data_IF_001338163411
#
_entry.id   IF_001338163411
#
_cell.length_a   1.000
_cell.length_b   1.000
_cell.length_c   1.000
_cell.angle_alpha   90.00
_cell.angle_beta   90.00
_cell.angle_gamma   90.00
#
_symmetry.space_group_name_H-M   'P 1'
#
loop_
_entity.id
_entity.type
_entity.pdbx_description
1 polymer ?
#
# COMPACT_ATOMS: atom_id res chain seq x y z
N UNK A 1 -4.02 -9.80 -17.57
CA UNK A 1 -4.38 -9.26 -16.12
C UNK A 1 -5.63 -8.31 -16.59
N UNK A 2 -6.59 -8.83 -15.62
CA UNK A 2 -7.99 -7.82 -15.21
C UNK A 2 -7.71 -6.50 -15.16
N UNK A 3 -8.69 -6.07 -15.37
CA UNK A 3 -8.29 -4.19 -15.68
C UNK A 3 -10.04 -3.73 -15.35
N UNK A 4 -10.28 -2.97 -14.50
CA UNK A 4 -11.19 -1.82 -14.11
C UNK A 4 -10.84 -0.41 -14.23
N UNK A 5 -12.06 0.00 -14.79
CA UNK A 5 -11.82 1.33 -14.73
C UNK A 5 -12.73 2.22 -13.09
N UNK A 6 -12.18 3.57 -12.83
CA UNK A 6 -12.76 3.77 -11.53
C UNK A 6 -13.34 5.23 -11.32
N UNK A 7 -14.64 5.63 -11.00
CA UNK A 7 -14.94 7.03 -10.54
C UNK A 7 -14.51 7.23 -9.09
N UNK A 8 -13.48 8.31 -9.01
CA UNK A 8 -12.95 8.47 -7.83
C UNK A 8 -13.88 8.79 -6.35
N UNK A 9 -14.50 8.61 -6.23
CA UNK A 9 -15.92 8.28 -5.57
C UNK A 9 -16.43 7.31 -4.54
N UNK A 10 -15.70 6.09 -4.26
CA UNK A 10 -15.81 5.28 -3.64
C UNK A 10 -14.76 5.44 -2.47
N UNK A 11 -15.28 6.01 -0.91
CA UNK A 11 -14.53 6.37 0.19
C UNK A 11 -14.45 4.92 1.13
N UNK A 12 -13.28 3.89 0.89
CA UNK A 12 -13.50 2.94 2.18
C UNK A 12 -11.51 3.20 2.77
N UNK A 13 -11.40 4.24 3.41
CA UNK A 13 -10.73 4.31 4.46
C UNK A 13 -10.88 3.71 5.45
N UNK A 14 -10.67 2.51 5.84
CA UNK A 14 -10.97 1.90 7.26
C UNK A 14 -9.82 2.64 8.28
N UNK A 15 -10.43 3.42 9.12
CA UNK A 15 -9.36 4.39 10.16
C UNK A 15 -8.88 3.55 10.73
N UNK A 16 -9.64 1.90 11.33
CA UNK A 16 -9.34 1.50 12.39
C UNK A 16 -8.18 0.53 12.05
N UNK A 17 -7.43 0.28 13.64
CA UNK A 17 -6.33 -0.74 13.33
C UNK A 17 -6.81 -1.66 12.59
N UNK A 18 -5.93 -2.37 11.55
CA UNK A 18 -5.66 -3.73 11.24
C UNK A 18 -5.43 -4.72 12.40
N UNK A 19 -6.27 -5.87 11.98
CA UNK A 19 -6.56 -6.98 13.10
C UNK A 19 -5.26 -7.90 12.82
N UNK A 20 -4.65 -7.98 14.03
CA UNK A 20 -3.58 -9.56 13.59
C UNK A 20 -4.12 -10.45 13.16
N UNK A 21 -3.75 -11.06 12.42
CA UNK A 21 -3.87 -12.76 11.55
C UNK A 21 -5.02 -12.18 10.23
N UNK A 22 -5.93 -11.08 10.12
CA UNK A 22 -6.75 -10.54 9.43
C UNK A 22 -6.12 -10.21 7.77
N UNK A 23 -7.10 -10.46 6.85
CA UNK A 23 -6.99 -9.90 5.55
C UNK A 23 -7.29 -9.36 5.15
N UNK A 24 -6.83 -8.06 4.25
CA UNK A 24 -7.05 -6.75 3.71
C UNK A 24 -7.75 -6.75 2.22
N UNK A 25 -8.30 -6.08 1.52
CA UNK A 25 -8.69 -5.66 0.68
C UNK A 25 -7.07 -4.01 0.53
N UNK A 26 -6.93 -4.34 -0.34
CA UNK A 26 -4.88 -3.19 0.08
C UNK A 26 -4.75 -2.43 -1.58
N UNK A 27 -4.17 -1.44 -1.84
CA UNK A 27 -3.82 -0.83 -2.81
C UNK A 27 -2.33 -0.15 -2.71
N UNK A 28 -1.87 -0.44 -4.24
CA UNK A 28 -0.51 0.11 -4.57
C UNK A 28 -0.51 0.64 -5.70
N UNK A 29 -0.13 2.20 -5.55
CA UNK A 29 -0.31 2.80 -6.66
C UNK A 29 1.00 2.65 -7.46
N UNK A 30 1.30 2.44 -8.31
CA UNK A 30 2.83 2.49 -9.39
C UNK A 30 2.13 2.72 -11.12
N UNK A 31 3.32 3.08 -11.57
CA UNK A 31 3.93 3.05 -13.06
C UNK A 31 2.80 1.85 -14.09
N UNK A 32 1.97 1.94 -15.14
CA UNK A 32 1.73 0.57 -16.04
C UNK A 32 3.24 -0.99 -15.97
N UNK A 33 4.25 0.13 -16.29
CA UNK A 33 5.47 -1.04 -16.79
C UNK A 33 5.68 -1.68 -14.99
N UNK A 34 5.58 -1.11 -14.47
CA UNK A 34 5.70 -1.61 -13.05
C UNK A 34 4.88 -2.96 -12.50
N UNK A 35 3.78 -2.57 -12.48
CA UNK A 35 2.21 -3.14 -12.31
C UNK A 35 2.41 -3.86 -13.40
N UNK A 36 3.02 -4.42 -14.59
CA UNK A 36 3.15 -5.63 -15.51
C UNK A 36 4.45 -6.02 -14.59
N UNK A 37 5.50 -5.73 -14.65
CA UNK A 37 6.86 -6.64 -13.79
C UNK A 37 6.69 -7.05 -12.06
N UNK A 38 5.59 -6.46 -11.03
CA UNK A 38 4.83 -7.04 -10.46
C UNK A 38 3.69 -8.32 -10.39
N UNK A 39 3.28 -8.30 -11.39
CA UNK A 39 2.31 -9.47 -11.90
C UNK A 39 2.90 -10.78 -12.24
N UNK A 40 4.18 -10.50 -13.47
CA UNK A 40 5.12 -11.15 -13.83
C UNK A 40 5.78 -11.74 -12.69
N UNK A 41 6.67 -11.32 -12.03
CA UNK A 41 7.28 -11.48 -11.17
C UNK A 41 7.27 -11.86 -9.67
N UNK A 42 5.30 -11.14 -9.10
CA UNK A 42 5.69 -10.76 -7.99
C UNK A 42 5.78 -9.37 -7.47
N UNK A 43 5.30 -9.00 -6.31
CA UNK A 43 6.31 -8.49 -5.37
C UNK A 43 7.71 -8.23 -4.90
N UNK A 44 8.15 -6.96 -4.74
CA UNK A 44 9.29 -7.11 -4.16
C UNK A 44 9.89 -6.22 -3.47
N UNK A 45 10.82 -6.55 -2.11
CA UNK A 45 10.64 -5.61 -0.95
C UNK A 45 11.21 -4.57 -1.48
N UNK A 46 10.56 -2.93 -1.41
CA UNK A 46 11.93 -1.96 -1.16
C UNK A 46 12.88 -1.98 -0.32
N UNK A 47 14.17 -1.78 -0.80
CA UNK A 47 15.26 -1.48 0.02
C UNK A 47 15.25 -1.23 0.85
N UNK A 48 14.72 0.15 1.14
CA UNK A 48 14.30 0.97 2.29
C UNK A 48 13.18 1.86 1.95
N UNK A 49 12.40 2.28 3.61
CA UNK A 49 11.55 3.28 3.58
C UNK A 49 11.67 4.07 4.81
N UNK A 50 10.24 4.59 4.87
CA UNK A 50 9.80 5.19 6.28
C UNK A 50 9.65 4.44 7.48
N UNK A 51 9.31 3.25 7.02
CA UNK A 51 9.26 1.54 8.07
C UNK A 51 9.60 0.87 7.88
N UNK A 52 11.04 1.16 6.94
CA UNK A 52 12.23 0.10 6.46
C UNK A 52 11.88 -0.42 5.21
N UNK A 53 12.53 -1.79 5.15
CA UNK A 53 12.11 -2.75 3.56
C UNK A 53 11.45 -3.32 3.84
N UNK A 54 10.59 -2.91 2.79
CA UNK A 54 9.05 -4.25 2.70
C UNK A 54 7.85 -3.93 1.81
N UNK A 55 7.06 -4.28 1.44
CA UNK A 55 5.89 -3.79 0.45
C UNK A 55 5.13 -2.64 0.97
N UNK A 56 5.07 -1.12 0.43
CA UNK A 56 4.27 -0.59 0.61
C UNK A 56 2.81 -0.57 0.08
N UNK A 57 1.91 -0.34 1.28
CA UNK A 57 0.60 -0.63 0.52
C UNK A 57 -0.11 0.23 1.49
N UNK A 58 -1.53 0.56 0.83
CA UNK A 58 -2.47 1.55 1.72
C UNK A 58 -3.88 0.66 1.58
N UNK A 59 -4.70 1.01 2.47
CA UNK A 59 -6.49 0.77 2.46
C UNK A 59 -7.48 1.69 1.91
N UNK A 60 -6.80 2.97 1.79
CA UNK A 60 -7.20 4.00 1.15
C UNK A 60 -6.65 4.16 -0.65
N UNK A 61 -7.79 3.63 -1.29
CA UNK A 61 -7.41 3.70 -2.90
C UNK A 61 -7.06 5.06 -3.61
N UNK A 62 -7.90 5.99 -2.50
CA UNK A 62 -7.38 8.08 -3.28
C UNK A 62 -5.78 8.12 -2.78
N UNK A 63 -5.31 7.42 -1.98
CA UNK A 63 -3.98 7.76 -1.45
C UNK A 63 -3.26 6.65 -2.26
N UNK A 64 -3.38 5.62 -2.55
CA UNK A 64 -2.64 4.68 -3.70
C UNK A 64 -2.68 5.23 -4.89
N UNK A 65 -3.62 5.97 -5.71
CA UNK A 65 -4.42 6.59 -6.77
C UNK A 65 -3.39 7.53 -6.85
N UNK A 66 -2.66 8.40 -5.78
CA UNK A 66 -1.83 9.65 -6.18
C UNK A 66 -0.68 9.30 -7.21
N UNK A 67 0.33 7.68 -6.40
CA UNK A 67 1.57 7.22 -6.88
C UNK A 67 1.32 6.96 -7.88
N UNK A 68 2.58 6.83 -9.13
CA UNK A 68 3.83 8.06 -8.30
C UNK A 68 3.24 9.63 -8.17
N UNK A 69 4.10 10.57 -7.30
CA UNK A 69 4.07 11.55 -7.61
C UNK A 69 4.60 12.43 -8.19
N UNK A 70 3.64 13.53 -9.29
CA UNK A 70 4.57 14.18 -10.02
C UNK A 70 4.42 13.37 -11.43
N UNK A 71 4.01 12.03 -11.39
CA UNK A 71 4.08 11.31 -12.97
C UNK A 71 2.59 11.82 -13.72
N UNK A 72 3.00 11.41 -14.83
CA UNK A 72 2.04 11.64 -15.89
C UNK A 72 0.24 10.49 -15.39
N UNK A 73 -0.72 11.19 -15.24
CA UNK A 73 -1.95 10.47 -15.34
C UNK A 73 -1.87 9.60 -15.81
N UNK A 74 -1.95 9.49 -17.23
CA UNK A 74 -2.05 8.28 -17.79
C UNK A 74 -1.48 7.46 -17.74
N UNK A 75 -0.11 7.34 -17.16
CA UNK A 75 0.68 5.55 -16.93
C UNK A 75 0.47 5.55 -15.54
N UNK A 76 -0.21 6.39 -14.67
CA UNK A 76 -0.33 5.69 -12.73
C UNK A 76 -1.50 4.99 -12.86
N UNK A 77 -1.24 3.73 -12.77
CA UNK A 77 -2.53 2.80 -11.72
C UNK A 77 -2.32 2.03 -10.54
N UNK A 78 -3.41 1.44 -10.38
CA UNK A 78 -3.16 0.89 -8.93
C UNK A 78 -3.54 -0.55 -8.53
N UNK A 79 -2.74 -1.33 -8.53
CA UNK A 79 -2.96 -2.66 -8.10
C UNK A 79 -3.55 -2.79 -7.10
N UNK A 80 -4.54 -3.45 -7.22
CA UNK A 80 -5.71 -4.06 -6.15
C UNK A 80 -5.26 -5.54 -5.56
N UNK A 81 -4.71 -5.73 -4.48
CA UNK A 81 -4.63 -6.83 -3.53
C UNK A 81 -5.06 -7.38 -2.48
N UNK A 82 -4.90 -8.84 -2.00
CA UNK A 82 -5.50 -9.63 -0.99
C UNK A 82 -4.73 -9.69 -0.18
N UNK A 83 -4.54 -9.06 1.21
CA UNK A 83 -3.31 -9.20 2.34
C UNK A 83 -3.71 -9.45 3.35
N UNK A 84 -2.83 -11.08 3.67
CA UNK A 84 -3.07 -11.49 5.19
C UNK A 84 -1.92 -10.61 5.73
N UNK A 85 -2.48 -9.83 6.96
CA UNK A 85 -1.39 -8.88 8.02
C UNK A 85 -0.56 -9.50 9.05
N UNK A 86 -0.94 -10.51 8.90
CA UNK A 86 -0.25 -11.42 10.31
C UNK A 86 -0.17 -10.87 11.48
N UNK A 87 0.92 -10.73 12.32
CA UNK A 87 1.13 -9.54 13.61
C UNK A 87 1.40 -8.26 13.07
N UNK A 88 1.03 -7.48 13.80
CA UNK A 88 0.55 -5.98 13.44
C UNK A 88 1.19 -5.17 14.18
N UNK A 89 2.37 -4.52 14.03
CA UNK A 89 2.85 -3.16 14.81
C UNK A 89 2.16 -1.96 14.53
N UNK A 90 1.81 -0.97 15.41
CA UNK A 90 1.68 0.17 14.98
C UNK A 90 3.06 1.06 15.21
N UNK A 91 3.16 1.90 14.30
CA UNK A 91 4.34 3.05 14.05
C UNK A 91 3.99 4.25 14.01
N UNK A 92 3.79 5.26 15.26
CA UNK A 92 2.67 6.13 15.41
C UNK A 92 3.05 7.37 15.82
N UNK A 93 4.73 8.06 15.90
CA UNK A 93 5.12 8.71 15.85
C UNK A 93 6.65 8.71 15.07
N UNK A 94 7.20 9.37 14.65
CA UNK A 94 8.89 9.66 13.91
C UNK A 94 9.82 9.35 15.13
N UNK A 95 10.56 7.83 14.78
CA UNK A 95 11.83 7.58 15.19
C UNK A 95 11.34 6.98 16.15
N UNK A 96 10.20 5.97 16.25
CA UNK A 96 9.77 4.76 17.20
C UNK A 96 10.95 3.83 17.38
N UNK A 97 11.04 2.84 18.36
CA UNK A 97 12.25 1.99 18.09
C UNK A 97 11.71 0.71 17.41
N UNK A 98 10.59 0.69 16.87
CA UNK A 98 10.39 -0.24 16.09
C UNK A 98 10.25 0.39 14.91
N UNK A 99 10.56 1.47 14.13
CA UNK A 99 10.27 1.97 13.06
C UNK A 99 10.68 1.07 11.85
N UNK A 100 12.16 0.97 11.94
CA UNK A 100 12.59 -0.10 10.83
C UNK A 100 13.31 -1.40 11.01
N UNK A 101 12.73 -2.08 12.58
CA UNK A 101 13.03 -3.16 12.88
C UNK A 101 12.26 -3.96 13.76
N UNK A 102 10.91 -3.68 13.30
CA UNK A 102 9.70 -4.24 13.56
C UNK A 102 9.78 -6.03 13.08
N UNK A 103 10.11 -6.18 11.99
CA UNK A 103 10.01 -8.09 11.38
C UNK A 103 11.08 -8.43 12.53
N UNK A 104 12.11 -7.84 12.83
CA UNK A 104 13.15 -8.68 14.12
C UNK A 104 12.09 -9.09 15.01
N UNK A 105 11.17 -8.21 15.68
CA UNK A 105 10.72 -8.54 16.65
C UNK A 105 9.19 -9.30 16.29
N UNK A 106 9.16 -9.98 15.21
CA UNK A 106 8.03 -10.70 14.97
C UNK A 106 7.12 -10.40 14.08
N UNK A 107 6.72 -8.99 13.76
CA UNK A 107 5.67 -8.60 13.63
C UNK A 107 5.91 -8.81 11.99
N UNK A 108 4.73 -9.29 11.14
CA UNK A 108 4.83 -9.38 9.83
C UNK A 108 4.33 -8.16 8.89
N UNK A 109 3.56 -7.11 9.73
CA UNK A 109 2.94 -5.79 9.23
C UNK A 109 3.73 -5.01 9.89
N UNK A 110 4.16 -3.66 9.69
CA UNK A 110 4.06 -2.32 10.25
C UNK A 110 3.02 -1.30 9.66
N UNK A 111 2.20 -1.10 10.97
CA UNK A 111 1.05 -0.19 10.25
C UNK A 111 1.05 1.00 10.75
N UNK A 112 0.97 2.24 9.76
CA UNK A 112 1.29 3.69 10.74
C UNK A 112 -0.15 4.41 10.64
N UNK A 113 -0.88 4.53 12.07
CA UNK A 113 -2.38 5.37 12.04
C UNK A 113 -2.62 6.47 11.19
N UNK A 114 -3.46 6.83 11.01
CA UNK A 114 -4.12 8.27 10.35
C UNK A 114 -3.80 9.39 11.58
N UNK A 115 -3.33 10.39 11.14
CA UNK A 115 -3.25 11.96 12.02
C UNK A 115 -1.99 11.53 13.40
N UNK A 116 -0.90 10.48 13.12
CA UNK A 116 -0.24 10.07 13.88
C UNK A 116 1.12 10.98 13.95
N UNK A 117 1.14 12.10 12.70
CA UNK A 117 1.97 12.81 12.66
C UNK A 117 3.69 11.90 11.67
N UNK A 118 3.76 10.77 11.27
CA UNK A 118 4.46 9.81 10.85
C UNK A 118 4.19 10.60 9.07
N UNK A 119 3.50 11.19 8.33
CA UNK A 119 3.34 11.64 6.96
C UNK A 119 2.76 12.90 6.90
N UNK A 120 3.39 13.49 6.18
CA UNK A 120 2.57 14.79 6.05
C UNK A 120 1.23 14.98 5.54
N UNK A 121 0.64 13.33 5.05
CA UNK A 121 -0.61 13.74 4.31
C UNK A 121 -1.69 13.33 5.60
N UNK A 122 -1.54 12.76 6.90
CA UNK A 122 -1.95 12.26 7.72
C UNK A 122 -2.53 10.99 7.39
N UNK A 123 -2.23 10.25 6.12
CA UNK A 123 -2.93 9.06 5.62
C UNK A 123 -2.18 7.60 6.47
N UNK A 124 -2.75 6.70 6.60
CA UNK A 124 -2.46 5.81 6.83
C UNK A 124 -1.56 4.55 5.75
N UNK A 125 -1.02 4.52 6.20
CA UNK A 125 0.28 3.31 5.22
C UNK A 125 0.47 2.06 6.31
N UNK A 126 0.75 1.03 5.27
CA UNK A 126 0.68 -0.45 5.81
C UNK A 126 2.19 -1.08 5.30
N UNK A 127 3.23 -1.62 5.78
CA UNK A 127 4.51 -2.12 5.15
C UNK A 127 4.70 -3.49 5.47
N UNK A 128 3.96 -4.06 4.95
CA UNK A 128 4.35 -6.36 4.79
C UNK A 128 5.60 -6.15 4.44
N UNK A 129 6.47 -7.17 5.56
CA UNK A 129 7.84 -7.99 5.65
C UNK A 129 7.99 -8.60 4.17
N UNK A 130 6.93 -9.85 4.33
CA UNK A 130 7.09 -11.00 3.12
C UNK A 130 6.31 -10.85 1.86
N UNK A 131 6.50 -10.64 1.04
CA UNK A 131 5.50 -10.35 -0.48
C UNK A 131 4.63 -11.76 -0.89
N UNK A 132 4.92 -12.77 -0.41
CA UNK A 132 3.84 -13.88 -0.64
C UNK A 132 2.76 -13.81 0.13
N UNK A 133 3.01 -13.13 1.30
CA UNK A 133 1.70 -12.65 2.09
C UNK A 133 0.56 -11.65 1.36
N UNK A 134 0.94 -11.49 0.00
CA UNK A 134 0.08 -10.40 -0.74
C UNK A 134 -0.63 -11.02 -2.12
N UNK A 135 -1.57 -11.05 -2.62
CA UNK A 135 -2.57 -11.63 -3.55
C UNK A 135 -2.38 -11.30 -4.72
N UNK A 136 -2.26 -10.93 -5.75
CA UNK A 136 -2.67 -9.72 -6.69
C UNK A 136 -3.92 -9.96 -6.85
N UNK A 137 -4.67 -9.02 -6.94
CA UNK A 137 -5.84 -9.36 -7.98
C UNK A 137 -6.50 -8.74 -8.80
N UNK A 138 -6.23 -7.60 -9.16
CA UNK A 138 -6.51 -6.81 -10.56
C UNK A 138 -5.59 -5.09 -10.78
N UNK A 139 -5.87 -4.51 -11.91
CA UNK A 139 -5.55 -3.53 -11.81
C UNK A 139 -6.65 -2.20 -12.43
N UNK A 140 -6.63 -1.09 -11.08
CA UNK A 140 -7.59 0.06 -11.91
C UNK A 140 -6.95 0.81 -12.63
N UNK A 141 -7.22 1.09 -13.69
CA UNK A 141 -6.78 2.42 -14.59
C UNK A 141 -7.64 3.35 -14.59
N UNK A 142 -7.00 4.70 -14.34
CA UNK A 142 -7.49 6.25 -14.24
C UNK A 142 -8.59 6.34 -15.67
N UNK A 143 -9.66 7.03 -15.25
CA UNK A 143 -10.75 7.38 -16.52
C UNK A 143 -10.31 8.49 -16.85
N UNK A 144 -9.41 8.56 -18.64
CA UNK A 144 -9.12 9.73 -19.00
C UNK A 144 -10.58 9.70 -19.90
N UNK A 145 -11.44 10.98 -19.48
CA UNK A 145 -12.45 11.53 -19.89
C UNK A 145 -11.97 12.53 -21.35
N UNK A 146 -12.10 12.22 -22.07
CA UNK A 146 -11.64 13.26 -23.31
C UNK A 146 -12.33 14.56 -22.96
N UNK A 147 -11.90 15.81 -23.18
CA UNK A 147 -12.24 17.42 -22.68
C UNK A 147 -12.36 17.82 -24.20
#
# INVERSE_FOLDING_TARGET
>A
MFEKSFNLHGNHSTKSPPVDGQTYIMYHGTTTRNAEGIYMSGFRQSENGMLGRGVYLSRDLQKASRYPIDHPVWDKVVIVVQVNVGRVTAINYQNHPLQKTWPYYGFDTAWVPPNCGMTKSGLEEDCVWDPTRIMFLYLIKPMIIPG
#
